data_IF_531392128346
#
_entry.id   IF_531392128346
#
_cell.length_a   1.000
_cell.length_b   1.000
_cell.length_c   1.000
_cell.angle_alpha   90.00
_cell.angle_beta   90.00
_cell.angle_gamma   90.00
#
_symmetry.space_group_name_H-M   'P 1'
#
loop_
_entity.id
_entity.type
_entity.pdbx_description
1 polymer ?
#
# COMPACT_ATOMS: atom_id res chain seq x y z
N UNK A 1 -2.74 -12.34 -2.10
CA UNK A 1 -2.37 -10.83 -0.81
C UNK A 1 -1.72 -10.08 -1.95
N UNK A 2 -2.41 -8.59 -2.18
CA UNK A 2 -2.26 -7.48 -2.69
C UNK A 2 -1.25 -6.20 -1.98
N UNK A 3 -0.94 -5.55 -2.80
CA UNK A 3 0.45 -4.50 -2.78
C UNK A 3 -0.09 -3.10 -3.21
N UNK A 4 0.43 -2.44 -2.18
CA UNK A 4 -0.07 -0.76 -2.46
C UNK A 4 0.62 0.40 -2.44
N UNK A 5 0.84 1.67 -2.62
CA UNK A 5 1.54 2.46 -1.78
C UNK A 5 0.71 3.44 -2.20
N UNK A 6 0.10 4.53 -0.93
CA UNK A 6 0.13 5.50 -1.47
C UNK A 6 0.72 6.88 -0.32
N UNK A 7 0.70 8.37 -0.47
CA UNK A 7 1.51 9.25 0.11
C UNK A 7 0.35 9.56 1.16
N UNK A 8 1.16 9.65 2.71
CA UNK A 8 0.81 10.38 3.91
C UNK A 8 0.39 11.50 4.14
N UNK A 9 -0.83 11.77 4.10
CA UNK A 9 -0.84 13.32 3.80
C UNK A 9 0.03 14.60 5.22
N UNK A 10 0.46 15.49 4.73
CA UNK A 10 0.89 16.07 5.84
C UNK A 10 0.16 16.84 6.59
N UNK A 11 -0.92 17.71 6.21
CA UNK A 11 -1.88 18.29 6.79
C UNK A 11 -2.11 17.64 7.87
N UNK A 12 -2.62 18.62 9.05
CA UNK A 12 -3.42 17.88 10.01
C UNK A 12 -4.65 17.44 10.28
N UNK A 13 -5.42 16.50 10.58
CA UNK A 13 -6.40 15.97 10.69
C UNK A 13 -6.53 14.54 9.93
N UNK A 14 -7.93 14.14 10.12
CA UNK A 14 -8.89 13.18 9.58
C UNK A 14 -8.81 13.22 7.80
N UNK A 15 -8.51 11.97 6.91
CA UNK A 15 -7.89 12.18 6.00
C UNK A 15 -8.28 10.90 5.27
N UNK A 16 -9.22 10.53 4.06
CA UNK A 16 -9.37 9.93 3.57
C UNK A 16 -8.43 9.38 2.39
N UNK A 17 -8.08 8.06 2.18
CA UNK A 17 -6.36 7.87 1.58
C UNK A 17 -7.08 6.72 0.79
N UNK A 18 -7.63 6.83 -0.60
CA UNK A 18 -7.74 5.50 -1.49
C UNK A 18 -6.37 4.88 -2.06
N UNK A 19 -6.23 3.71 -1.43
CA UNK A 19 -4.79 3.15 -1.81
C UNK A 19 -5.39 1.78 -3.02
N UNK A 20 -5.10 2.27 -4.48
CA UNK A 20 -5.23 1.26 -5.75
C UNK A 20 -4.11 0.02 -5.22
N UNK A 21 -4.89 -1.50 -5.66
CA UNK A 21 -3.59 -2.34 -5.51
C UNK A 21 -3.55 -3.01 -6.45
N UNK A 22 -2.46 -3.34 -6.51
CA UNK A 22 -1.82 -4.85 -7.62
C UNK A 22 -1.32 -6.26 -6.86
N UNK A 23 -1.33 -7.26 -7.56
CA UNK A 23 -0.62 -8.49 -7.51
C UNK A 23 0.29 -8.78 -8.47
N UNK A 24 1.41 -9.57 -8.23
CA UNK A 24 1.96 -10.28 -9.12
C UNK A 24 1.05 -11.38 -9.89
N UNK A 25 0.79 -11.50 -10.94
CA UNK A 25 0.23 -12.45 -11.83
C UNK A 25 0.96 -13.72 -11.75
N UNK A 26 1.79 -14.78 -11.50
CA UNK A 26 2.55 -15.40 -11.26
C UNK A 26 2.39 -16.12 -12.87
N UNK A 27 2.90 -17.31 -12.34
CA UNK A 27 2.73 -18.47 -14.14
C UNK A 27 1.45 -19.47 -13.62
N UNK A 28 1.74 -19.82 -14.99
CA UNK A 28 -0.26 -20.46 -15.20
C UNK A 28 -0.06 -21.65 -13.74
N UNK A 29 0.88 -22.20 -14.02
CA UNK A 29 1.14 -23.75 -12.89
C UNK A 29 1.07 -23.12 -11.51
N UNK A 30 1.94 -21.53 -11.04
CA UNK A 30 1.28 -21.17 -9.83
C UNK A 30 0.02 -20.89 -9.36
N UNK A 31 -1.00 -20.13 -10.42
CA UNK A 31 -2.30 -20.08 -10.52
C UNK A 31 -3.11 -21.37 -10.32
N UNK A 32 -3.41 -22.30 -10.43
CA UNK A 32 -3.63 -23.69 -10.58
C UNK A 32 -3.15 -24.64 -9.01
N UNK A 33 -2.18 -24.58 -8.96
CA UNK A 33 -1.38 -25.62 -7.87
C UNK A 33 -1.46 -25.14 -6.02
N UNK A 34 -2.06 -23.76 -6.08
CA UNK A 34 -1.62 -22.77 -5.01
C UNK A 34 -2.97 -22.37 -4.54
N UNK A 35 -3.38 -22.40 -3.13
CA UNK A 35 -4.18 -21.76 -2.50
C UNK A 35 -4.00 -20.43 -1.65
N UNK A 36 -2.77 -19.74 -2.53
CA UNK A 36 -2.57 -18.69 -1.36
C UNK A 36 -2.07 -17.56 -2.64
N UNK A 37 -2.40 -18.01 -4.01
CA UNK A 37 -1.87 -17.03 -5.09
C UNK A 37 -0.43 -16.60 -4.96
N UNK A 38 0.13 -15.96 -6.49
CA UNK A 38 1.64 -15.81 -6.36
C UNK A 38 1.66 -14.78 -5.14
N UNK A 39 3.38 -14.98 -4.57
CA UNK A 39 3.44 -13.54 -3.66
C UNK A 39 4.68 -12.98 -4.15
N UNK A 40 5.07 -11.70 -3.63
CA UNK A 40 6.69 -11.05 -4.11
C UNK A 40 7.79 -11.70 -2.66
N UNK A 41 8.91 -12.13 -3.08
CA UNK A 41 9.97 -13.11 -2.30
C UNK A 41 10.50 -11.73 -1.68
N UNK A 42 10.63 -10.59 -2.23
CA UNK A 42 11.21 -8.86 -1.20
C UNK A 42 10.07 -8.35 -1.29
N UNK A 43 9.22 -7.83 -0.43
CA UNK A 43 7.99 -6.69 -0.55
C UNK A 43 8.40 -5.67 -0.71
N UNK A 44 9.59 -5.14 -0.80
CA UNK A 44 10.28 -3.92 -1.07
C UNK A 44 10.05 -3.30 -2.03
N UNK A 45 10.23 -4.08 -3.20
CA UNK A 45 10.21 -3.36 -4.36
C UNK A 45 8.92 -3.05 -4.95
N UNK A 46 7.88 -3.24 -4.03
CA UNK A 46 6.38 -2.87 -3.86
C UNK A 46 6.43 -1.06 -3.61
N UNK A 47 7.39 -0.70 -3.00
CA UNK A 47 7.30 0.68 -2.63
C UNK A 47 7.55 1.84 -3.89
N UNK A 48 6.93 2.91 -3.62
CA UNK A 48 7.30 3.57 -4.68
C UNK A 48 8.44 3.84 -5.06
N UNK A 49 8.90 4.00 -6.39
CA UNK A 49 10.27 4.48 -6.70
C UNK A 49 11.46 2.89 -6.27
N UNK A 50 10.82 1.99 -6.19
CA UNK A 50 11.63 0.71 -6.29
C UNK A 50 11.96 0.35 -8.14
N UNK A 51 13.34 0.53 -7.76
CA UNK A 51 13.65 0.81 -9.43
C UNK A 51 13.37 -0.34 -10.57
N UNK A 52 12.91 -1.65 -9.69
CA UNK A 52 12.87 -2.98 -10.70
C UNK A 52 11.12 -3.45 -11.05
N UNK A 53 10.05 -2.51 -9.97
CA UNK A 53 8.82 -3.14 -10.35
C UNK A 53 8.44 -2.76 -11.87
N UNK A 54 9.16 -2.31 -12.74
CA UNK A 54 8.53 -2.39 -14.04
C UNK A 54 9.05 -3.69 -14.64
N UNK A 55 10.08 -4.46 -14.30
CA UNK A 55 10.32 -5.89 -14.45
C UNK A 55 9.15 -6.82 -14.03
N UNK A 56 8.17 -6.94 -12.97
CA UNK A 56 7.04 -7.09 -12.57
C UNK A 56 5.57 -7.36 -13.43
N UNK A 57 5.33 -8.88 -13.70
CA UNK A 57 4.07 -9.14 -14.34
C UNK A 57 3.33 -8.99 -13.45
N UNK A 58 2.35 -7.83 -13.25
CA UNK A 58 1.69 -7.51 -12.55
C UNK A 58 -0.39 -7.23 -12.92
N UNK A 59 -1.02 -7.41 -12.43
CA UNK A 59 -2.75 -7.92 -12.23
C UNK A 59 -3.75 -6.97 -11.09
N UNK A 60 -4.45 -5.66 -11.51
CA UNK A 60 -5.26 -5.16 -10.35
C UNK A 60 -6.03 -6.42 -9.30
N UNK A 61 -5.52 -5.50 -8.32
CA UNK A 61 -5.97 -6.29 -7.02
C UNK A 61 -7.75 -5.50 -6.34
N UNK A 62 -7.79 -4.40 -6.52
CA UNK A 62 -8.60 -4.16 -6.25
C UNK A 62 -8.04 -2.68 -5.52
N UNK A 63 -8.73 -1.99 -4.50
CA UNK A 63 -8.73 -0.77 -3.87
C UNK A 63 -8.94 -0.81 -1.93
N UNK A 64 -8.04 -0.58 -1.77
CA UNK A 64 -8.07 -0.27 -0.03
C UNK A 64 -8.08 1.42 0.61
N UNK A 65 -9.33 1.73 1.01
CA UNK A 65 -9.71 2.94 1.70
C UNK A 65 -9.34 3.26 3.12
N UNK A 66 -8.50 3.92 3.39
CA UNK A 66 -7.77 4.11 5.05
C UNK A 66 -8.37 5.59 5.79
N UNK A 67 -8.95 5.19 6.59
CA UNK A 67 -9.15 6.58 7.16
C UNK A 67 -7.63 6.86 8.00
N UNK A 68 -7.39 8.06 8.28
CA UNK A 68 -6.04 8.10 8.52
C UNK A 68 -6.21 9.94 9.40
N UNK A 69 -5.73 9.77 10.67
CA UNK A 69 -6.13 10.70 11.38
C UNK A 69 -4.58 11.32 11.73
N UNK A 70 -3.85 12.68 10.78
CA UNK A 70 -2.54 12.83 11.37
C UNK A 70 -2.63 14.04 11.98
N UNK A 71 -1.54 13.84 12.99
CA UNK A 71 -1.81 14.65 14.39
C UNK A 71 -0.08 15.06 14.36
N UNK A 72 0.05 16.78 14.01
CA UNK A 72 1.23 17.10 14.45
C UNK A 72 2.44 17.20 15.20
N UNK A 73 3.37 16.79 15.85
CA UNK A 73 4.04 17.27 17.03
C UNK A 73 3.79 18.59 17.82
N UNK A 74 4.41 18.52 18.60
CA UNK A 74 3.91 19.99 19.77
C UNK A 74 2.47 19.93 19.81
N UNK A 75 1.58 19.25 19.75
CA UNK A 75 0.01 19.61 19.85
C UNK A 75 -0.29 20.11 21.46
N UNK A 76 0.61 20.00 21.92
CA UNK A 76 0.58 20.94 23.42
C UNK A 76 0.68 22.78 23.44
N UNK A 77 1.35 22.40 22.10
CA UNK A 77 1.52 24.46 22.27
C UNK A 77 0.65 24.92 21.57
N UNK A 78 -0.32 23.98 21.15
CA UNK A 78 -1.46 24.17 20.18
C UNK A 78 -3.05 24.62 21.32
N UNK A 79 -2.84 23.94 22.10
CA UNK A 79 -3.63 23.33 23.57
C UNK A 79 -4.93 22.09 23.18
N UNK A 80 -4.24 21.17 22.04
CA UNK A 80 -4.96 19.92 22.27
C UNK A 80 -4.76 19.01 23.34
N UNK A 81 -5.90 18.66 24.27
CA UNK A 81 -5.17 17.60 25.08
C UNK A 81 -6.25 16.48 24.60
N UNK A 82 -6.14 15.57 24.23
CA UNK A 82 -6.66 13.75 24.53
C UNK A 82 -7.80 13.81 25.64
#
# INVERSE_FOLDING_TARGET
SGYGVCHVPSAPGCHRVTCVTWRPRGTWGQRLLGTGGPQLRVPEVAVAGAGDRFRLRTESAGTVTLELGVLPRNMGTFGVAL
#
